data_IF_693458871283
#
_entry.id   IF_693458871283
#
_cell.length_a   1.000
_cell.length_b   1.000
_cell.length_c   1.000
_cell.angle_alpha   90.00
_cell.angle_beta   90.00
_cell.angle_gamma   90.00
#
_symmetry.space_group_name_H-M   'P 1'
#
loop_
_entity.id
_entity.type
_entity.pdbx_description
1 polymer ?
#
# COMPACT_ATOMS: atom_id res chain seq x y z
N UNK A 1 30.66 -18.03 11.57
CA UNK A 1 30.28 -18.72 10.76
C UNK A 1 28.61 -18.80 10.88
N UNK A 2 28.25 -18.14 10.51
CA UNK A 2 26.63 -18.26 10.25
C UNK A 2 26.65 -18.54 8.95
N UNK A 3 25.91 -19.92 8.98
CA UNK A 3 25.53 -20.72 7.73
C UNK A 3 24.21 -19.88 7.17
N UNK A 4 24.33 -19.38 6.28
CA UNK A 4 22.63 -19.82 5.63
C UNK A 4 21.98 -20.34 6.13
N UNK A 5 20.95 -20.23 6.95
CA UNK A 5 20.08 -21.62 7.04
C UNK A 5 19.35 -21.55 5.87
N UNK A 6 18.77 -22.48 5.62
CA UNK A 6 17.73 -22.91 4.47
C UNK A 6 16.52 -22.65 4.66
N UNK A 7 16.22 -21.74 5.72
CA UNK A 7 15.12 -20.73 6.36
C UNK A 7 14.98 -19.14 5.13
N UNK A 8 16.42 -18.65 4.74
CA UNK A 8 16.39 -17.83 4.17
C UNK A 8 15.83 -17.90 2.71
N UNK A 9 16.13 -19.18 2.12
CA UNK A 9 15.53 -19.53 0.84
C UNK A 9 14.08 -19.40 0.54
N UNK A 10 13.89 -20.39 1.46
CA UNK A 10 12.46 -20.33 1.77
C UNK A 10 11.38 -18.94 1.38
N UNK A 11 12.44 -17.65 2.29
CA UNK A 11 11.75 -16.77 2.21
C UNK A 11 11.35 -15.49 1.27
N UNK A 12 12.61 -16.33 -0.19
CA UNK A 12 12.74 -15.28 -1.25
C UNK A 12 11.25 -16.23 -2.28
N UNK A 13 11.39 -17.00 -2.27
CA UNK A 13 10.11 -18.05 -2.42
C UNK A 13 8.45 -17.63 -2.20
N UNK A 14 8.23 -17.64 -1.07
CA UNK A 14 7.54 -16.93 -0.55
C UNK A 14 6.87 -15.27 -0.49
N UNK A 15 8.03 -14.72 -1.46
CA UNK A 15 8.19 -13.13 -1.77
C UNK A 15 7.93 -13.43 -3.63
N UNK A 16 8.16 -14.16 -4.54
CA UNK A 16 7.29 -14.44 -5.56
C UNK A 16 5.65 -15.22 -5.40
N UNK A 17 5.31 -15.74 -4.52
CA UNK A 17 4.50 -16.70 -5.05
C UNK A 17 3.25 -15.61 -4.63
N UNK A 18 3.07 -14.35 -3.81
CA UNK A 18 2.26 -13.38 -4.27
C UNK A 18 2.08 -12.82 -6.01
N UNK A 19 3.15 -12.39 -6.68
CA UNK A 19 3.17 -12.07 -7.63
C UNK A 19 2.36 -12.55 -8.79
N UNK A 20 1.83 -14.07 -8.38
CA UNK A 20 1.19 -15.04 -9.96
C UNK A 20 -0.39 -14.88 -9.42
N UNK A 21 -0.99 -14.07 -8.31
CA UNK A 21 -2.43 -13.84 -7.77
C UNK A 21 -3.09 -12.65 -8.03
N UNK A 22 -2.11 -11.27 -8.02
CA UNK A 22 -2.79 -10.41 -8.39
C UNK A 22 -3.00 -9.37 -9.63
N UNK A 23 -3.98 -8.93 -9.93
CA UNK A 23 -4.41 -8.34 -11.32
C UNK A 23 -3.17 -7.97 -11.95
N UNK A 24 -3.51 -8.57 -13.65
CA UNK A 24 -2.95 -7.99 -14.35
C UNK A 24 -3.16 -6.94 -15.07
N UNK A 25 -2.49 -6.08 -14.59
CA UNK A 25 -2.61 -4.63 -15.67
C UNK A 25 -2.00 -4.41 -16.32
N UNK A 26 -2.73 -4.41 -17.91
CA UNK A 26 -2.15 -4.33 -18.94
C UNK A 26 -0.59 -2.83 -19.14
N UNK A 27 0.40 -3.83 -19.49
CA UNK A 27 1.64 -3.57 -19.18
C UNK A 27 2.62 -4.00 -20.59
N UNK A 28 3.59 -3.37 -20.29
CA UNK A 28 4.33 -3.72 -21.85
C UNK A 28 5.63 -4.43 -21.08
N UNK A 29 6.20 -5.67 -21.98
CA UNK A 29 7.27 -6.28 -21.64
C UNK A 29 7.28 -6.78 -20.29
N UNK A 30 6.31 -7.31 -19.89
CA UNK A 30 5.96 -8.47 -18.59
C UNK A 30 5.69 -7.28 -17.36
N UNK A 31 5.35 -5.88 -17.40
CA UNK A 31 5.28 -5.56 -16.54
C UNK A 31 5.67 -5.48 -15.21
N UNK A 32 4.53 -6.13 -14.20
CA UNK A 32 5.02 -6.06 -13.01
C UNK A 32 5.87 -7.50 -12.80
N UNK A 33 5.66 -8.77 -13.31
CA UNK A 33 6.34 -10.09 -13.33
C UNK A 33 7.69 -9.50 -13.36
N UNK A 34 7.84 -9.14 -14.76
CA UNK A 34 9.42 -8.59 -15.33
C UNK A 34 10.11 -8.07 -13.99
N UNK A 35 9.63 -6.81 -13.09
CA UNK A 35 10.13 -6.06 -12.48
C UNK A 35 10.39 -6.62 -11.47
N UNK A 36 9.35 -7.80 -11.08
CA UNK A 36 9.69 -8.84 -9.64
C UNK A 36 10.74 -9.30 -9.93
N UNK A 37 10.70 -10.32 -11.20
CA UNK A 37 11.87 -10.85 -11.66
C UNK A 37 13.76 -10.14 -11.33
N UNK A 38 12.48 -9.08 -12.09
CA UNK A 38 14.35 -8.27 -12.38
C UNK A 38 15.43 -7.98 -10.94
N UNK A 39 14.44 -7.69 -9.81
CA UNK A 39 14.75 -7.35 -8.55
C UNK A 39 15.25 -8.55 -7.87
N UNK A 40 14.49 -9.68 -7.97
CA UNK A 40 14.89 -10.59 -6.84
C UNK A 40 16.56 -11.45 -7.90
N UNK A 41 16.15 -11.62 -8.66
CA UNK A 41 17.60 -12.31 -9.21
C UNK A 41 18.72 -11.04 -9.34
N UNK A 42 18.33 -9.87 -9.12
CA UNK A 42 19.64 -9.04 -8.95
C UNK A 42 20.08 -8.88 -7.15
N UNK A 43 18.79 -9.12 -6.58
CA UNK A 43 19.07 -9.20 -4.89
C UNK A 43 19.77 -10.66 -4.67
N UNK A 44 19.63 -11.65 -5.39
CA UNK A 44 20.44 -12.90 -5.42
C UNK A 44 21.96 -12.77 -5.68
N UNK A 45 21.87 -11.76 -6.78
CA UNK A 45 23.45 -11.28 -7.14
C UNK A 45 24.36 -10.70 -6.06
N UNK A 46 23.21 -10.17 -5.10
CA UNK A 46 24.14 -8.80 -4.34
C UNK A 46 24.10 -9.40 -3.33
N UNK A 47 23.65 -10.82 -2.84
CA UNK A 47 23.72 -11.57 -1.62
C UNK A 47 24.84 -12.65 -1.70
N UNK A 48 25.17 -12.94 -3.58
CA UNK A 48 25.91 -13.97 -3.70
C UNK A 48 27.77 -13.11 -3.90
N UNK A 49 27.57 -11.75 -4.21
CA UNK A 49 28.93 -11.03 -3.61
C UNK A 49 29.25 -10.51 -2.45
N UNK A 50 27.81 -10.51 -1.57
CA UNK A 50 27.98 -9.73 0.22
C UNK A 50 28.41 -11.01 1.26
N UNK A 51 28.39 -12.10 0.76
CA UNK A 51 28.65 -13.22 1.78
C UNK A 51 29.56 -14.28 0.78
N UNK A 52 30.16 -14.20 -0.15
CA UNK A 52 30.61 -14.93 -1.08
C UNK A 52 30.72 -16.52 -0.97
N UNK A 53 29.25 -16.14 -0.73
CA UNK A 53 28.89 -18.15 -1.11
C UNK A 53 27.94 -18.05 -2.16
N UNK A 54 27.88 -19.62 -2.44
CA UNK A 54 26.68 -19.77 -3.70
C UNK A 54 25.63 -20.40 -2.90
N UNK A 55 24.53 -19.65 -3.74
CA UNK A 55 22.83 -19.55 -3.49
C UNK A 55 22.76 -20.45 -4.04
N UNK A 56 22.33 -21.84 -3.09
CA UNK A 56 21.46 -23.03 -3.80
C UNK A 56 20.01 -22.51 -3.77
N UNK A 57 19.25 -22.43 -4.91
CA UNK A 57 18.36 -22.45 -5.62
C UNK A 57 17.57 -23.39 -5.70
N UNK A 58 16.55 -24.40 -4.98
CA UNK A 58 15.59 -25.35 -5.44
C UNK A 58 15.23 -25.51 -6.70
N UNK A 59 14.55 -24.45 -7.12
CA UNK A 59 13.52 -24.74 -8.42
C UNK A 59 13.53 -24.07 -9.57
N UNK A 60 14.42 -22.71 -9.60
CA UNK A 60 14.27 -22.23 -10.71
C UNK A 60 16.11 -21.82 -11.21
N UNK A 61 16.85 -22.64 -10.49
CA UNK A 61 18.33 -22.37 -9.64
C UNK A 61 19.18 -22.90 -11.45
N UNK A 62 18.89 -23.77 -12.18
CA UNK A 62 19.44 -24.40 -13.00
C UNK A 62 19.50 -23.08 -14.02
N UNK A 63 18.52 -21.82 -14.12
CA UNK A 63 18.95 -21.83 -15.55
C UNK A 63 19.38 -19.99 -14.93
N UNK A 64 18.71 -19.67 -13.32
CA UNK A 64 19.49 -18.52 -12.70
C UNK A 64 20.96 -18.86 -12.57
N UNK A 65 21.65 -19.88 -12.32
CA UNK A 65 22.99 -20.26 -12.03
C UNK A 65 23.39 -20.07 -13.32
N UNK A 66 22.99 -20.64 -13.99
CA UNK A 66 23.86 -20.74 -15.52
C UNK A 66 23.93 -19.42 -15.91
N UNK A 67 23.04 -18.18 -16.22
CA UNK A 67 22.91 -17.29 -16.25
C UNK A 67 23.91 -16.18 -15.82
N UNK A 68 24.08 -16.44 -14.19
CA UNK A 68 24.71 -16.03 -13.72
C UNK A 68 26.91 -16.05 -13.57
N UNK A 69 26.80 -17.51 -14.07
CA UNK A 69 27.81 -17.96 -14.49
C UNK A 69 28.35 -17.79 -15.96
N UNK A 70 27.44 -16.97 -16.82
CA UNK A 70 27.81 -16.41 -18.05
C UNK A 70 27.85 -14.97 -17.90
N UNK A 71 27.57 -14.77 -16.91
CA UNK A 71 27.64 -13.16 -16.47
C UNK A 71 26.78 -11.97 -16.92
N UNK A 72 25.15 -13.45 -17.34
CA UNK A 72 24.25 -12.86 -17.66
C UNK A 72 23.73 -11.82 -17.04
N UNK A 73 23.15 -10.32 -17.07
CA UNK A 73 22.24 -9.36 -15.97
C UNK A 73 21.16 -9.83 -15.87
N UNK A 74 20.50 -9.68 -14.32
CA UNK A 74 19.05 -9.85 -14.32
C UNK A 74 18.22 -9.74 -15.22
N UNK A 75 17.91 -8.97 -16.11
CA UNK A 75 16.99 -8.77 -17.14
C UNK A 75 16.97 -9.93 -18.31
N UNK A 76 18.48 -10.43 -18.40
CA UNK A 76 18.51 -11.24 -19.85
C UNK A 76 18.05 -12.75 -18.95
N UNK A 77 18.22 -12.79 -17.58
CA UNK A 77 17.94 -13.82 -16.93
C UNK A 77 16.46 -14.45 -16.85
N UNK A 78 15.60 -12.88 -16.53
CA UNK A 78 14.24 -12.85 -16.51
C UNK A 78 13.57 -13.28 -17.47
N UNK A 79 14.26 -12.10 -19.15
CA UNK A 79 13.84 -12.82 -20.26
C UNK A 79 13.81 -14.55 -20.41
N UNK A 80 14.77 -15.20 -20.01
CA UNK A 80 15.04 -16.73 -20.32
C UNK A 80 14.08 -17.18 -18.96
N UNK A 81 13.66 -16.60 -17.98
CA UNK A 81 12.46 -17.36 -17.52
C UNK A 81 11.00 -16.91 -17.86
N UNK A 82 10.79 -16.08 -19.04
CA UNK A 82 9.49 -15.98 -19.56
C UNK A 82 9.00 -14.41 -18.43
N UNK A 83 9.71 -14.12 -17.32
CA UNK A 83 8.96 -13.14 -16.75
C UNK A 83 8.97 -11.80 -17.27
N UNK A 84 10.01 -11.37 -18.07
CA UNK A 84 10.02 -11.11 -18.76
C UNK A 84 9.84 -10.80 -20.74
N UNK A 85 9.17 -9.96 -21.17
CA UNK A 85 8.42 -10.13 -23.09
C UNK A 85 9.02 -9.06 -23.72
N UNK A 86 9.33 -8.64 -25.24
CA UNK A 86 9.56 -7.97 -25.80
C UNK A 86 8.41 -7.85 -26.44
N UNK A 87 7.93 -7.06 -26.19
CA UNK A 87 6.22 -6.45 -27.23
C UNK A 87 6.66 -5.60 -28.48
N UNK A 88 6.13 -6.13 -29.68
CA UNK A 88 6.32 -5.82 -30.88
C UNK A 88 5.72 -4.27 -31.46
N UNK A 89 6.82 -3.43 -31.30
CA UNK A 89 6.48 -1.97 -31.68
C UNK A 89 7.04 -1.23 -30.56
N UNK A 90 7.35 -2.03 -29.34
CA UNK A 90 7.32 -0.93 -28.39
C UNK A 90 8.85 -0.90 -27.81
N UNK A 91 9.52 0.43 -26.86
CA UNK A 91 10.75 -0.02 -26.69
C UNK A 91 11.09 -0.86 -25.32
N UNK A 92 12.30 -1.64 -25.55
CA UNK A 92 13.23 -2.63 -24.70
C UNK A 92 13.14 -2.04 -23.21
N UNK A 93 12.53 -2.33 -22.41
CA UNK A 93 12.42 -1.93 -20.48
C UNK A 93 13.42 -2.83 -20.14
N UNK A 94 14.94 -1.59 -19.88
CA UNK A 94 16.07 -2.65 -19.22
C UNK A 94 16.81 -2.01 -18.11
N UNK A 95 16.84 -2.52 -16.52
CA UNK A 95 17.42 -1.72 -15.63
C UNK A 95 19.18 -1.66 -15.56
N UNK A 96 19.32 -3.03 -16.12
CA UNK A 96 20.94 -3.06 -16.34
C UNK A 96 21.44 -2.98 -17.73
N UNK A 97 22.68 -2.55 -17.95
CA UNK A 97 23.26 -1.94 -19.30
C UNK A 97 23.89 -3.47 -20.15
N UNK A 98 23.36 -3.82 -20.47
CA UNK A 98 24.06 -4.97 -21.33
C UNK A 98 25.25 -4.60 -21.57
N UNK A 99 26.33 -5.16 -21.02
CA UNK A 99 27.71 -5.29 -21.59
C UNK A 99 28.18 -5.57 -23.51
N UNK A 100 26.98 -6.59 -23.78
CA UNK A 100 27.29 -7.37 -25.28
C UNK A 100 26.36 -7.16 -26.29
N UNK A 101 26.45 -6.70 -27.06
CA UNK A 101 25.60 -6.51 -28.55
C UNK A 101 25.07 -7.64 -29.39
N UNK A 102 25.64 -8.73 -28.47
CA UNK A 102 25.11 -10.46 -29.25
C UNK A 102 23.34 -10.38 -29.09
N UNK A 103 23.30 -10.33 -29.87
CA UNK A 103 21.40 -10.45 -30.42
C UNK A 103 20.64 -11.22 -29.12
N UNK A 104 20.18 -10.67 -28.08
CA UNK A 104 19.76 -11.18 -26.96
C UNK A 104 18.81 -12.00 -27.26
N UNK A 105 17.99 -12.12 -28.62
CA UNK A 105 17.28 -13.30 -28.67
C UNK A 105 17.58 -14.63 -28.74
N UNK A 106 19.09 -14.80 -29.53
CA UNK A 106 19.98 -15.80 -29.54
C UNK A 106 20.36 -16.36 -28.51
N UNK A 107 20.61 -15.66 -27.13
CA UNK A 107 20.87 -16.14 -25.59
C UNK A 107 20.08 -16.68 -24.79
N UNK A 108 18.95 -15.86 -24.77
CA UNK A 108 17.54 -16.41 -24.45
C UNK A 108 17.11 -18.15 -24.77
N UNK A 109 16.79 -17.86 -26.25
CA UNK A 109 16.68 -19.32 -27.28
C UNK A 109 17.79 -20.35 -26.78
N UNK A 110 19.09 -20.28 -26.38
CA UNK A 110 20.25 -21.18 -26.18
C UNK A 110 19.49 -21.76 -24.51
N UNK A 111 19.54 -20.88 -23.48
CA UNK A 111 18.33 -21.20 -22.43
C UNK A 111 17.85 -21.82 -22.05
N UNK A 112 16.94 -21.74 -23.06
CA UNK A 112 15.39 -22.33 -22.99
C UNK A 112 15.65 -24.05 -23.71
N UNK A 113 16.29 -23.87 -24.21
CA UNK A 113 16.90 -25.78 -24.70
C UNK A 113 17.15 -26.48 -23.88
N UNK A 114 17.88 -25.82 -22.92
CA UNK A 114 18.51 -26.42 -21.71
C UNK A 114 17.92 -27.16 -20.66
N UNK A 115 16.23 -25.96 -20.72
CA UNK A 115 15.77 -26.64 -18.59
C UNK A 115 14.17 -26.14 -19.09
N UNK A 116 13.37 -27.20 -18.95
CA UNK A 116 11.92 -27.33 -18.94
C UNK A 116 10.96 -26.75 -17.70
N UNK A 117 10.23 -25.88 -17.60
CA UNK A 117 9.21 -25.35 -16.43
C UNK A 117 8.21 -25.89 -16.13
N UNK A 118 7.89 -25.87 -14.77
CA UNK A 118 7.16 -26.01 -13.88
C UNK A 118 5.73 -25.24 -13.08
N UNK A 119 4.80 -25.58 -13.70
CA UNK A 119 3.48 -24.76 -13.39
C UNK A 119 2.91 -24.64 -11.76
N UNK A 120 2.15 -24.01 -11.07
CA UNK A 120 1.96 -24.12 -9.99
C UNK A 120 0.41 -23.20 -9.49
N UNK A 121 -0.27 -23.80 -8.50
CA UNK A 121 -1.25 -22.78 -8.28
C UNK A 121 -1.81 -23.08 -6.53
N UNK A 122 -1.68 -22.43 -6.19
CA UNK A 122 -2.07 -21.84 -4.03
C UNK A 122 -3.23 -21.19 -4.19
N UNK A 123 -4.40 -22.18 -3.19
CA UNK A 123 -5.65 -21.09 -2.62
C UNK A 123 -5.69 -20.91 -1.46
N UNK A 124 -6.54 -20.29 -0.87
CA UNK A 124 -7.31 -19.94 0.33
C UNK A 124 -5.88 -19.35 1.69
N UNK A 125 -6.30 -18.57 2.15
CA UNK A 125 -6.06 -18.08 3.51
C UNK A 125 -7.67 -17.10 4.20
N UNK A 126 -8.20 -17.57 4.97
CA UNK A 126 -9.16 -17.19 5.47
C UNK A 126 -9.45 -16.05 6.75
N UNK A 127 -10.43 -15.05 6.35
CA UNK A 127 -10.24 -13.98 7.18
C UNK A 127 -10.93 -14.38 8.56
N UNK A 128 -10.95 -13.75 9.73
CA UNK A 128 -11.11 -14.17 11.07
C UNK A 128 -11.98 -12.75 11.62
N UNK A 129 -13.29 -12.69 11.68
CA UNK A 129 -13.76 -11.69 11.88
C UNK A 129 -15.54 -12.20 11.95
N UNK A 130 -15.94 -12.99 13.47
CA UNK A 130 -16.60 -13.56 13.48
C UNK A 130 -18.57 -13.33 13.36
N UNK A 131 -18.28 -12.00 14.30
CA UNK A 131 -19.48 -11.73 14.12
C UNK A 131 -20.02 -10.48 13.53
N UNK A 132 -18.95 -9.94 12.56
CA UNK A 132 -19.65 -9.28 11.10
C UNK A 132 -19.24 -8.08 11.18
N UNK A 133 -18.50 -7.55 12.43
CA UNK A 133 -18.81 -6.08 12.97
C UNK A 133 -17.42 -5.05 12.23
N UNK A 134 -16.89 -5.63 11.75
CA UNK A 134 -15.37 -5.65 11.21
C UNK A 134 -14.37 -5.43 11.71
N UNK A 135 -14.59 -5.77 12.87
CA UNK A 135 -12.72 -5.60 14.05
C UNK A 135 -12.61 -7.47 14.63
N UNK A 136 -11.13 -7.54 14.40
CA UNK A 136 -10.82 -9.05 14.48
C UNK A 136 -9.84 -9.23 15.42
N UNK A 137 -9.29 -10.62 15.48
CA UNK A 137 -8.06 -10.74 16.34
C UNK A 137 -7.05 -10.71 15.18
N UNK A 138 -7.26 -11.58 13.96
CA UNK A 138 -5.88 -11.64 13.24
C UNK A 138 -5.56 -10.42 12.83
N UNK A 139 -4.04 -9.95 13.05
CA UNK A 139 -3.55 -8.81 12.40
C UNK A 139 -3.09 -8.36 11.47
N UNK A 140 -3.18 -9.36 10.51
CA UNK A 140 -2.67 -9.27 9.09
C UNK A 140 -4.48 -8.99 8.19
N UNK A 141 -4.65 -9.27 6.94
CA UNK A 141 -6.07 -9.24 6.17
C UNK A 141 -6.80 -8.59 6.56
N UNK A 142 -6.72 -7.48 7.01
CA UNK A 142 -7.31 -5.98 7.27
C UNK A 142 -7.90 -6.39 8.97
N UNK A 143 -7.62 -7.55 9.31
CA UNK A 143 -7.88 -7.13 10.77
C UNK A 143 -6.88 -6.14 12.15
N UNK A 144 -6.37 -6.72 12.74
CA UNK A 144 -6.02 -5.98 14.55
C UNK A 144 -5.06 -5.14 13.79
N UNK A 145 -4.12 -5.29 12.83
CA UNK A 145 -3.16 -4.23 12.86
C UNK A 145 -4.18 -2.60 12.02
N UNK A 146 -5.09 -3.15 11.12
CA UNK A 146 -5.79 -2.03 10.16
C UNK A 146 -6.86 -1.00 11.03
N UNK A 147 -7.34 -2.02 12.02
CA UNK A 147 -8.26 -1.70 13.37
C UNK A 147 -8.23 -2.24 14.08
N UNK A 148 -7.76 -1.91 15.61
CA UNK A 148 -7.45 -2.74 16.53
C UNK A 148 -8.01 -3.73 16.92
N UNK A 149 -7.46 -4.67 17.78
CA UNK A 149 -8.12 -5.95 18.15
C UNK A 149 -9.62 -5.79 18.59
N UNK A 150 -10.33 -6.68 18.08
CA UNK A 150 -11.81 -6.93 19.22
C UNK A 150 -11.68 -7.56 20.10
N UNK A 151 -11.72 -6.86 21.35
CA UNK A 151 -11.79 -7.83 22.61
C UNK A 151 -13.09 -9.01 22.71
N UNK A 152 -14.05 -9.00 22.13
CA UNK A 152 -15.25 -9.70 21.33
C UNK A 152 -15.85 -10.40 20.86
N UNK A 153 -14.98 -10.97 19.37
CA UNK A 153 -14.78 -11.83 18.55
C UNK A 153 -16.31 -12.47 18.09
N UNK A 154 -17.23 -12.16 19.09
CA UNK A 154 -18.52 -13.06 19.11
C UNK A 154 -19.57 -12.31 19.56
N UNK A 155 -19.37 -10.89 19.59
CA UNK A 155 -20.59 -9.93 19.62
C UNK A 155 -20.42 -8.31 18.99
N UNK A 156 -21.03 -8.42 18.05
CA UNK A 156 -20.84 -6.94 17.19
C UNK A 156 -21.52 -5.47 17.78
N UNK A 157 -21.82 -6.07 19.01
CA UNK A 157 -22.34 -4.40 19.83
C UNK A 157 -20.83 -4.15 21.19
N UNK A 158 -19.94 -5.42 20.86
CA UNK A 158 -18.41 -5.15 21.79
C UNK A 158 -17.32 -5.00 20.91
N UNK A 159 -16.88 -3.44 20.77
CA UNK A 159 -16.24 -2.87 19.66
C UNK A 159 -15.20 -1.38 20.17
N UNK A 160 -13.98 -1.28 19.37
CA UNK A 160 -13.73 -0.59 19.47
C UNK A 160 -14.23 0.59 19.20
N UNK A 161 -14.44 1.80 20.44
CA UNK A 161 -15.43 2.91 19.99
C UNK A 161 -17.08 2.84 20.31
N UNK A 162 -17.23 1.80 20.66
CA UNK A 162 -18.91 1.55 21.00
C UNK A 162 -18.84 2.25 22.74
N UNK A 163 -19.94 3.17 22.59
CA UNK A 163 -20.26 3.52 23.86
C UNK A 163 -20.66 2.86 25.15
N UNK A 164 -20.34 3.65 25.80
CA UNK A 164 -20.34 2.10 27.32
C UNK A 164 -21.83 1.80 27.66
N UNK A 165 -22.42 0.69 28.69
CA UNK A 165 -23.30 0.08 29.02
C UNK A 165 -23.11 -0.15 30.66
N UNK A 166 -23.84 0.78 31.27
CA UNK A 166 -23.31 0.92 32.32
C UNK A 166 -22.66 0.99 33.15
N UNK A 167 -21.46 2.15 32.39
CA UNK A 167 -20.08 2.18 33.01
C UNK A 167 -19.32 1.41 33.01
N UNK A 168 -19.33 0.60 31.78
CA UNK A 168 -18.69 -1.04 31.51
C UNK A 168 -18.41 -1.82 33.00
N UNK A 169 -19.57 -1.83 34.01
CA UNK A 169 -19.43 -2.12 35.09
C UNK A 169 -18.71 -3.48 35.43
N UNK A 170 -19.11 -4.40 34.26
CA UNK A 170 -19.13 -5.95 34.38
C UNK A 170 -18.22 -6.38 32.79
N UNK A 171 -18.66 -5.66 32.06
CA UNK A 171 -17.82 -5.88 30.34
C UNK A 171 -17.39 -4.94 29.84
N UNK A 172 -16.07 -4.56 29.25
CA UNK A 172 -15.83 -4.06 28.39
C UNK A 172 -16.50 -3.68 26.65
N UNK A 173 -17.55 -2.67 26.89
CA UNK A 173 -18.12 -2.80 25.51
C UNK A 173 -17.41 -2.14 24.57
N UNK A 174 -15.92 -1.22 24.82
CA UNK A 174 -15.69 -0.77 23.89
C UNK A 174 -14.21 -0.54 23.73
N UNK A 175 -13.46 -1.64 24.43
CA UNK A 175 -12.51 -2.71 24.48
C UNK A 175 -11.16 -1.45 24.43
N UNK A 176 -11.34 -0.50 25.65
CA UNK A 176 -10.61 0.01 25.81
C UNK A 176 -9.44 -0.60 26.88
N UNK A 177 -10.10 -1.39 27.66
CA UNK A 177 -9.22 -2.27 28.94
C UNK A 177 -10.01 -1.54 30.37
N UNK A 178 -10.81 -0.61 30.11
CA UNK A 178 -10.74 0.16 31.53
C UNK A 178 -12.26 -0.23 32.04
N UNK A 179 -12.42 -1.04 33.05
CA UNK A 179 -13.55 -1.70 32.66
C UNK A 179 -14.02 -2.11 34.42
N UNK A 180 -15.13 -2.71 34.70
CA UNK A 180 -15.22 -2.76 36.72
C UNK A 180 -15.20 -1.69 37.53
N UNK A 181 -16.05 -2.17 38.86
CA UNK A 181 -16.30 -1.42 39.76
C UNK A 181 -15.12 -1.01 40.63
N UNK A 182 -15.11 0.24 41.31
CA UNK A 182 -13.99 0.71 42.39
C UNK A 182 -14.91 0.58 44.01
N UNK A 183 -13.96 -0.74 44.28
CA UNK A 183 -14.65 -1.14 45.83
C UNK A 183 -14.96 0.19 46.79
N UNK A 184 -14.21 1.05 46.78
CA UNK A 184 -14.06 2.33 47.82
C UNK A 184 -15.12 3.20 47.58
N UNK A 185 -15.93 3.30 45.86
CA UNK A 185 -16.55 4.47 45.96
C UNK A 185 -17.89 3.86 45.30
N UNK A 186 -18.18 2.17 45.02
CA UNK A 186 -19.03 1.87 44.79
C UNK A 186 -19.79 2.11 42.84
N UNK A 187 -18.51 3.25 42.03
CA UNK A 187 -18.85 3.62 40.64
C UNK A 187 -18.04 2.61 39.59
N UNK A 188 -18.11 2.61 38.81
CA UNK A 188 -17.87 2.11 37.35
C UNK A 188 -16.48 2.94 37.48
N UNK A 189 -15.45 2.16 36.72
CA UNK A 189 -13.39 2.90 36.63
C UNK A 189 -14.02 3.69 35.12
N UNK A 190 -14.89 3.34 34.31
CA UNK A 190 -15.34 3.92 32.98
C UNK A 190 -15.62 5.52 33.80
N UNK A 191 -16.89 5.20 34.52
CA UNK A 191 -17.70 6.55 35.05
C UNK A 191 -16.54 7.92 36.03
N UNK A 192 -15.69 6.99 36.43
CA UNK A 192 -14.76 7.66 37.66
C UNK A 192 -13.48 8.36 36.43
N UNK A 193 -13.06 7.54 34.81
CA UNK A 193 -11.76 7.92 34.96
C UNK A 193 -12.03 8.74 33.49
N UNK A 194 -13.24 8.57 32.66
CA UNK A 194 -13.56 9.10 31.27
C UNK A 194 -14.87 9.88 31.05
N UNK A 195 -15.70 9.39 31.94
CA UNK A 195 -16.74 10.32 31.43
C UNK A 195 -17.54 10.70 30.27
N UNK A 196 -17.74 9.92 29.81
CA UNK A 196 -18.14 10.15 27.63
C UNK A 196 -17.89 11.17 27.00
N UNK A 197 -17.56 12.19 27.47
CA UNK A 197 -18.09 13.56 27.00
C UNK A 197 -17.13 14.21 25.82
N UNK A 198 -16.31 14.05 25.99
CA UNK A 198 -14.69 14.15 25.51
C UNK A 198 -13.88 13.15 24.24
N UNK A 199 -14.39 12.06 24.26
CA UNK A 199 -13.98 10.61 23.66
C UNK A 199 -13.61 11.08 22.48
N UNK A 200 -12.43 11.16 21.43
CA UNK A 200 -12.38 10.95 19.60
C UNK A 200 -11.36 9.87 19.29
N UNK A 201 -11.82 9.10 18.64
CA UNK A 201 -10.72 7.88 18.57
C UNK A 201 -9.17 8.77 17.39
N UNK A 202 -8.29 8.12 17.94
CA UNK A 202 -7.06 8.35 16.70
C UNK A 202 -5.88 8.18 18.05
N UNK A 203 -4.97 7.50 17.03
CA UNK A 203 -3.70 7.29 17.60
C UNK A 203 -2.83 8.53 18.57
N UNK A 204 -3.04 9.53 18.06
CA UNK A 204 -2.67 10.62 19.24
C UNK A 204 -2.98 11.23 20.31
N UNK A 205 -4.49 10.81 20.21
CA UNK A 205 -5.83 11.42 20.76
C UNK A 205 -5.51 9.96 22.33
N UNK A 206 -4.63 8.75 21.99
CA UNK A 206 -4.49 7.80 23.60
C UNK A 206 -3.86 8.72 24.52
N UNK A 207 -2.62 9.37 23.54
CA UNK A 207 -1.53 9.58 24.81
C UNK A 207 -2.12 11.37 25.75
N UNK A 208 -3.63 11.82 24.50
CA UNK A 208 -4.18 12.98 25.70
C UNK A 208 -5.25 12.20 26.16
N UNK A 209 -5.79 11.17 25.65
CA UNK A 209 -6.84 10.64 26.83
C UNK A 209 -6.92 9.12 26.35
N UNK A 210 -6.16 8.17 27.77
CA UNK A 210 -5.99 7.26 27.58
C UNK A 210 -7.51 6.42 27.19
N UNK A 211 -8.53 6.60 27.43
CA UNK A 211 -9.80 6.31 27.39
C UNK A 211 -10.22 5.72 25.67
N UNK A 212 -9.63 6.43 24.49
CA UNK A 212 -9.26 6.25 23.56
C UNK A 212 -8.48 5.01 22.88
N UNK A 213 -7.93 4.11 23.79
CA UNK A 213 -7.25 3.10 23.68
C UNK A 213 -7.57 2.32 22.94
N UNK A 214 -7.06 1.85 21.78
CA UNK A 214 -7.74 0.94 20.78
C UNK A 214 -8.80 1.50 19.56
N UNK A 215 -9.46 2.81 20.07
CA UNK A 215 -10.30 3.38 19.00
C UNK A 215 -9.74 4.36 17.87
N UNK A 216 -8.86 3.04 17.29
CA UNK A 216 -8.13 3.81 15.59
C UNK A 216 -8.90 2.71 14.66
N UNK A 217 -8.87 3.55 13.32
CA UNK A 217 -9.07 2.67 12.27
C UNK A 217 -8.77 3.41 10.50
N UNK A 218 -7.73 2.43 9.69
CA UNK A 218 -7.17 2.99 9.09
C UNK A 218 -7.77 2.20 7.62
N UNK A 219 -8.58 3.11 7.09
CA UNK A 219 -9.49 3.06 6.26
C UNK A 219 -8.97 3.42 4.96
N UNK A 220 -7.69 2.94 4.55
CA UNK A 220 -6.74 3.40 3.11
C UNK A 220 -6.65 1.61 2.30
N UNK A 221 -6.15 2.28 1.01
CA UNK A 221 -5.88 1.08 0.18
C UNK A 221 -4.72 2.06 -0.83
N UNK A 222 -3.63 1.03 -1.04
CA UNK A 222 -2.85 1.48 -2.29
C UNK A 222 -3.76 1.92 -3.39
N UNK A 223 -3.59 2.44 -3.89
CA UNK A 223 -4.26 2.88 -5.18
C UNK A 223 -5.85 3.81 -4.79
N UNK A 224 -6.08 4.68 -3.70
CA UNK A 224 -7.38 5.25 -3.58
C UNK A 224 -7.42 6.27 -4.08
N UNK A 225 -8.24 6.85 -4.92
CA UNK A 225 -8.70 8.02 -5.69
C UNK A 225 -9.47 8.70 -5.29
N UNK A 226 -10.42 9.48 -5.95
CA UNK A 226 -11.47 10.34 -5.35
C UNK A 226 -12.69 9.26 -5.94
N UNK A 227 -12.63 8.50 -6.98
CA UNK A 227 -13.31 7.75 -7.96
C UNK A 227 -13.67 6.61 -6.53
N UNK A 228 -12.84 5.87 -6.43
CA UNK A 228 -13.00 4.61 -5.42
C UNK A 228 -13.26 5.02 -4.12
N UNK A 229 -13.04 6.19 -3.46
CA UNK A 229 -12.93 6.76 -2.33
C UNK A 229 -14.80 6.16 -1.47
N UNK A 230 -15.62 6.86 -2.05
CA UNK A 230 -17.00 6.28 -1.27
C UNK A 230 -17.26 4.58 -1.10
N UNK A 231 -16.90 3.75 -1.93
CA UNK A 231 -16.85 2.42 -1.37
C UNK A 231 -15.56 2.05 -0.08
N UNK A 232 -14.59 2.91 -0.44
CA UNK A 232 -13.56 2.27 0.39
C UNK A 232 -14.26 2.91 1.86
N UNK A 233 -14.42 4.51 1.75
CA UNK A 233 -15.52 5.46 2.98
C UNK A 233 -16.45 3.72 3.71
N UNK A 234 -17.20 3.35 2.56
CA UNK A 234 -18.21 2.57 3.21
C UNK A 234 -17.92 1.33 3.72
N UNK A 235 -16.12 1.16 3.85
CA UNK A 235 -15.86 0.00 4.62
C UNK A 235 -15.87 0.69 6.01
N UNK A 236 -15.37 1.87 6.33
CA UNK A 236 -15.54 2.32 8.10
C UNK A 236 -16.76 1.62 8.85
N UNK A 237 -16.38 1.68 9.91
CA UNK A 237 -17.31 0.95 10.88
C UNK A 237 -17.59 1.88 12.27
N UNK A 238 -18.71 2.51 11.80
CA UNK A 238 -19.25 3.65 12.97
C UNK A 238 -20.68 3.67 13.07
N UNK A 239 -21.24 3.97 14.13
CA UNK A 239 -22.65 3.67 14.35
C UNK A 239 -23.16 4.87 15.09
N UNK A 240 -24.24 5.63 14.34
CA UNK A 240 -24.32 7.23 14.73
C UNK A 240 -24.99 7.26 15.67
N UNK A 241 -25.56 6.08 16.64
CA UNK A 241 -25.90 6.50 17.59
C UNK A 241 -25.18 5.78 19.04
N UNK A 242 -24.71 4.55 18.84
CA UNK A 242 -23.92 3.58 19.43
C UNK A 242 -22.76 3.92 20.03
N UNK A 243 -21.70 4.40 19.04
CA UNK A 243 -20.64 4.76 18.87
C UNK A 243 -20.04 6.12 19.14
N UNK A 244 -19.13 6.94 19.73
CA UNK A 244 -18.89 8.20 20.03
C UNK A 244 -17.80 8.76 18.66
N UNK A 245 -17.73 9.90 18.98
CA UNK A 245 -17.00 10.55 17.63
C UNK A 245 -16.01 10.37 17.47
N UNK A 246 -15.54 10.61 15.58
CA UNK A 246 -14.21 10.23 15.44
C UNK A 246 -13.88 11.97 14.95
N UNK A 247 -12.28 11.71 14.90
CA UNK A 247 -11.77 12.26 13.99
C UNK A 247 -11.26 12.15 12.74
N UNK A 248 -11.84 12.12 11.56
CA UNK A 248 -11.67 11.46 10.07
C UNK A 248 -10.65 12.82 9.56
N UNK A 249 -9.68 11.95 9.04
CA UNK A 249 -8.20 12.50 7.90
C UNK A 249 -8.69 12.01 6.93
N UNK A 250 -9.38 13.01 6.24
CA UNK A 250 -9.78 12.44 4.51
C UNK A 250 -8.59 12.53 3.89
N UNK A 251 -7.84 11.63 3.33
CA UNK A 251 -6.23 12.22 3.07
C UNK A 251 -6.25 11.22 1.88
N UNK A 252 -6.53 11.97 0.25
CA UNK A 252 -6.09 11.82 -0.73
C UNK A 252 -5.26 12.53 -1.75
N UNK A 253 -3.88 11.85 -1.63
CA UNK A 253 -2.88 12.82 -1.64
C UNK A 253 -2.06 12.59 -2.77
N UNK A 254 -2.70 11.59 -4.08
CA UNK A 254 -1.97 11.77 -5.15
C UNK A 254 -2.60 10.91 -6.48
N UNK A 255 -3.14 10.11 -5.98
CA UNK A 255 -3.67 8.92 -7.17
C UNK A 255 -4.73 9.65 -8.21
N UNK A 256 -4.99 10.95 -7.52
CA UNK A 256 -5.62 11.57 -8.68
C UNK A 256 -5.19 12.20 -9.42
N UNK A 257 -4.03 12.70 -9.46
CA UNK A 257 -3.05 12.50 -10.68
C UNK A 257 -2.30 11.72 -11.03
N UNK A 258 -2.06 10.88 -10.00
CA UNK A 258 -0.18 10.05 -10.32
C UNK A 258 -1.00 8.60 -10.61
N UNK A 259 -0.68 8.46 -12.12
CA UNK A 259 -0.52 7.19 -12.83
C UNK A 259 0.27 6.74 -13.24
N UNK A 260 0.17 5.48 -13.89
CA UNK A 260 1.30 4.63 -14.47
C UNK A 260 0.54 4.41 -16.59
N UNK A 261 0.53 5.35 -16.36
CA UNK A 261 -0.18 5.47 -18.20
C UNK A 261 0.24 5.93 -19.21
N UNK A 262 0.87 5.93 -20.47
CA UNK A 262 1.82 6.80 -21.19
C UNK A 262 1.16 8.04 -21.60
N UNK A 263 0.27 8.41 -21.84
CA UNK A 263 -0.54 9.23 -21.55
C UNK A 263 -0.89 10.05 -20.70
N UNK A 264 -0.26 10.67 -19.63
CA UNK A 264 -0.77 10.72 -17.81
C UNK A 264 -1.33 11.47 -17.90
N UNK A 265 -1.27 12.29 -18.38
CA UNK A 265 -2.10 13.96 -18.53
C UNK A 265 -3.83 13.59 -18.57
N UNK A 266 -4.11 12.52 -19.82
CA UNK A 266 -5.53 12.32 -20.00
C UNK A 266 -6.12 11.26 -19.16
N UNK A 267 -5.61 10.51 -18.17
CA UNK A 267 -6.06 9.72 -17.01
C UNK A 267 -5.68 10.40 -15.78
N UNK A 268 -5.71 11.95 -15.43
CA UNK A 268 -6.00 12.01 -14.34
C UNK A 268 -7.61 12.90 -14.13
N UNK A 269 -7.70 12.79 -12.67
CA UNK A 269 -9.10 13.12 -12.88
C UNK A 269 -9.16 14.36 -13.35
N UNK A 270 -10.54 14.84 -13.48
CA UNK A 270 -10.78 16.17 -13.73
C UNK A 270 -11.57 17.22 -12.27
N UNK A 271 -11.00 18.22 -12.25
CA UNK A 271 -11.34 19.18 -10.91
C UNK A 271 -12.55 18.82 -10.59
N UNK A 272 -13.82 19.15 -11.66
CA UNK A 272 -15.04 18.97 -11.74
C UNK A 272 -15.15 17.44 -10.70
N UNK A 273 -14.74 16.16 -11.50
CA UNK A 273 -14.68 14.65 -11.01
C UNK A 273 -14.37 14.82 -9.32
N UNK A 274 -13.11 15.22 -9.45
CA UNK A 274 -12.94 15.27 -8.17
C UNK A 274 -13.82 15.76 -6.84
N UNK A 275 -14.05 17.01 -7.00
CA UNK A 275 -15.27 17.58 -6.37
C UNK A 275 -16.23 16.97 -6.02
N UNK A 276 -17.22 16.42 -7.03
CA UNK A 276 -18.21 15.57 -7.02
C UNK A 276 -18.12 13.97 -6.12
N UNK A 277 -16.93 13.74 -6.45
CA UNK A 277 -16.38 12.50 -6.05
C UNK A 277 -16.10 12.70 -4.20
N UNK A 278 -15.66 13.80 -3.72
CA UNK A 278 -14.95 14.09 -2.43
C UNK A 278 -16.61 14.48 -1.59
N UNK A 279 -17.48 15.46 -2.50
CA UNK A 279 -18.46 15.53 -1.76
C UNK A 279 -19.19 14.53 -1.50
N UNK A 280 -19.13 13.38 -2.54
CA UNK A 280 -20.50 12.15 -2.47
C UNK A 280 -19.70 11.69 -1.30
N UNK A 281 -18.73 11.37 -0.69
CA UNK A 281 -17.71 10.56 0.07
C UNK A 281 -18.50 11.53 1.51
N UNK A 282 -18.05 12.70 1.75
CA UNK A 282 -18.21 13.52 2.80
C UNK A 282 -19.67 13.64 3.18
N UNK A 283 -20.73 13.51 2.04
CA UNK A 283 -22.20 13.36 2.69
C UNK A 283 -22.10 12.21 3.16
N UNK A 284 -21.77 10.97 2.65
CA UNK A 284 -21.87 9.61 3.13
C UNK A 284 -21.06 9.24 4.75
N UNK A 285 -20.20 10.05 5.07
CA UNK A 285 -19.47 10.24 5.94
C UNK A 285 -20.67 11.50 7.15
N UNK A 286 -21.70 12.07 6.84
CA UNK A 286 -22.70 12.69 7.39
C UNK A 286 -23.78 11.85 7.76
N UNK A 287 -23.98 10.61 6.86
CA UNK A 287 -25.05 9.39 7.47
C UNK A 287 -24.65 8.66 8.26
N UNK A 288 -23.10 8.48 8.82
CA UNK A 288 -22.66 7.55 9.50
C UNK A 288 -21.77 7.82 10.55
N UNK A 289 -21.31 9.16 10.66
CA UNK A 289 -20.58 9.89 11.74
C UNK A 289 -21.33 10.03 13.31
N UNK A 290 -21.12 9.94 14.17
CA UNK A 290 -21.46 10.35 15.67
C UNK A 290 -21.83 12.10 15.68
N UNK A 291 -22.78 12.63 15.72
CA UNK A 291 -23.16 13.97 16.29
C UNK A 291 -21.92 14.54 17.15
N UNK A 292 -20.70 15.61 16.35
CA UNK A 292 -19.98 16.10 17.32
C UNK A 292 -18.57 15.16 16.74
N UNK A 293 -18.71 14.36 15.79
CA UNK A 293 -17.08 14.15 14.69
C UNK A 293 -16.19 15.02 14.70
N UNK A 294 -15.49 15.12 13.88
CA UNK A 294 -14.62 16.05 12.61
C UNK A 294 -14.11 15.27 11.54
N UNK A 295 -14.18 16.48 10.66
CA UNK A 295 -13.30 15.76 9.69
C UNK A 295 -12.62 16.75 8.90
N UNK A 296 -11.26 16.16 8.78
CA UNK A 296 -10.02 17.15 8.39
C UNK A 296 -9.83 16.55 6.89
N UNK A 297 -10.13 17.12 5.62
CA UNK A 297 -9.24 17.28 4.35
C UNK A 297 -8.19 17.78 3.65
N UNK A 298 -6.99 16.83 3.37
CA UNK A 298 -5.79 17.11 3.36
C UNK A 298 -5.87 17.43 1.48
N UNK A 299 -5.36 18.47 1.10
CA UNK A 299 -4.97 18.65 -0.21
C UNK A 299 -3.46 17.35 -0.43
N UNK A 300 -3.68 17.76 -2.37
CA UNK A 300 -2.51 16.57 -2.73
C UNK A 300 -1.17 17.22 -2.81
N UNK A 301 -0.27 16.13 -2.62
CA UNK A 301 0.76 16.14 -2.07
C UNK A 301 1.82 17.00 -3.74
N UNK A 302 2.85 17.67 -3.34
CA UNK A 302 3.44 18.34 -4.39
C UNK A 302 5.06 17.37 -4.24
N UNK A 303 4.39 16.21 -5.20
CA UNK A 303 5.64 15.07 -5.64
C UNK A 303 6.45 15.83 -6.89
N UNK A 304 6.90 17.15 -7.53
CA UNK A 304 7.84 17.25 -7.89
C UNK A 304 9.03 17.34 -7.39
N UNK A 305 9.19 17.98 -5.64
CA UNK A 305 10.06 17.57 -5.04
C UNK A 305 10.84 15.76 -4.77
N UNK A 306 10.11 15.24 -5.30
CA UNK A 306 10.46 13.48 -5.12
C UNK A 306 11.34 13.63 -6.31
N UNK A 307 11.49 13.88 -7.46
CA UNK A 307 12.52 13.86 -8.38
C UNK A 307 13.55 14.74 -8.37
N UNK A 308 13.45 15.93 -7.37
CA UNK A 308 14.63 16.62 -7.57
C UNK A 308 15.40 16.37 -6.42
N UNK A 309 14.59 15.92 -5.66
CA UNK A 309 15.75 15.46 -4.24
C UNK A 309 16.40 14.20 -4.34
N UNK A 310 15.75 12.91 -5.07
CA UNK A 310 16.21 11.65 -5.43
C UNK A 310 16.79 11.29 -6.97
N UNK A 311 16.49 12.16 -7.48
CA UNK A 311 16.44 11.26 -8.80
C UNK A 311 18.42 11.25 -9.37
N UNK A 312 19.50 11.75 -8.76
CA UNK A 312 20.63 11.37 -8.95
C UNK A 312 21.36 10.89 -8.07
N UNK A 313 20.35 10.37 -6.73
CA UNK A 313 20.95 9.55 -5.49
C UNK A 313 21.00 7.85 -5.88
N UNK A 314 21.98 7.73 -5.69
CA UNK A 314 22.55 5.97 -5.17
C UNK A 314 20.72 5.12 -5.57
N UNK A 315 20.23 4.52 -5.91
CA UNK A 315 18.95 3.88 -5.54
C UNK A 315 19.40 2.69 -4.23
N UNK A 316 18.87 2.53 -3.58
CA UNK A 316 18.96 1.73 -2.46
C UNK A 316 19.60 -0.02 -2.80
N UNK A 317 18.55 -0.16 -3.77
CA UNK A 317 19.27 -1.51 -4.51
C UNK A 317 20.72 -1.58 -5.41
N UNK A 318 20.68 -0.26 -6.12
CA UNK A 318 21.80 -0.19 -6.58
C UNK A 318 23.46 0.44 -5.71
N UNK A 319 22.84 0.07 -4.82
CA UNK A 319 24.73 0.07 -3.80
C UNK A 319 25.54 -0.62 -3.04
N UNK A 320 25.13 -1.84 -3.83
CA UNK A 320 25.89 -3.34 -4.14
C UNK A 320 26.19 -3.25 -5.28
N UNK A 321 27.09 -3.72 -6.01
CA UNK A 321 27.34 -4.28 -7.48
C UNK A 321 27.14 -3.33 -8.42
N UNK A 322 26.32 -3.55 -9.78
CA UNK A 322 26.23 -2.47 -10.50
C UNK A 322 25.28 -1.38 -10.18
N UNK A 323 26.08 -0.16 -9.91
CA UNK A 323 25.00 1.31 -9.97
C UNK A 323 24.08 1.82 -10.63
N UNK A 324 22.79 1.99 -10.00
CA UNK A 324 21.94 2.99 -10.70
C UNK A 324 20.94 3.99 -10.08
N UNK A 325 21.10 5.23 -10.32
CA UNK A 325 20.42 5.98 -10.04
C UNK A 325 19.17 5.81 -9.48
N UNK A 326 18.08 6.63 -8.69
CA UNK A 326 16.40 6.82 -9.19
C UNK A 326 15.69 7.18 -10.31
N UNK A 327 16.61 8.37 -10.64
CA UNK A 327 16.39 8.45 -12.62
C UNK A 327 16.39 7.31 -13.24
N UNK A 328 17.17 6.27 -12.68
CA UNK A 328 17.60 5.61 -14.15
C UNK A 328 15.94 4.25 -13.64
N UNK A 329 15.47 4.27 -12.46
CA UNK A 329 14.52 3.11 -11.89
C UNK A 329 13.20 3.91 -12.48
N UNK A 330 13.21 5.03 -12.29
CA UNK A 330 11.90 5.90 -12.77
C UNK A 330 11.75 5.58 -14.15
N UNK A 331 12.47 5.82 -15.00
CA UNK A 331 12.44 5.44 -16.60
C UNK A 331 12.58 3.94 -16.51
N UNK A 332 12.53 3.07 -15.70
CA UNK A 332 12.28 1.40 -15.94
C UNK A 332 11.08 1.36 -15.86
N UNK A 333 10.21 1.36 -14.65
CA UNK A 333 9.34 1.21 -14.27
C UNK A 333 8.49 2.22 -15.27
N UNK A 334 8.80 3.41 -15.38
CA UNK A 334 8.04 4.02 -16.68
C UNK A 334 7.18 3.28 -18.23
N UNK A 335 8.83 2.50 -18.20
CA UNK A 335 8.66 1.86 -19.77
C UNK A 335 7.76 0.85 -19.20
N UNK A 336 7.79 0.00 -18.58
CA UNK A 336 6.91 -1.07 -18.52
C UNK A 336 5.83 -0.90 -17.85
N UNK A 337 5.42 0.55 -17.66
CA UNK A 337 3.72 1.48 -17.92
C UNK A 337 3.25 0.82 -16.31
N UNK A 338 4.25 0.32 -14.75
CA UNK A 338 4.03 0.16 -13.68
C UNK A 338 4.51 1.18 -12.53
N UNK A 339 5.02 2.52 -13.21
CA UNK A 339 5.19 3.53 -12.54
C UNK A 339 3.94 3.72 -11.54
N UNK A 340 3.94 4.21 -10.26
CA UNK A 340 3.20 4.72 -10.10
C UNK A 340 2.78 6.16 -9.70
N UNK A 341 3.70 6.75 -10.33
CA UNK A 341 3.44 8.32 -10.85
C UNK A 341 4.18 9.08 -12.21
N UNK A 342 3.93 8.97 -13.24
CA UNK A 342 4.73 8.67 -14.33
C UNK A 342 4.56 10.60 -14.37
N UNK A 343 3.67 11.56 -14.11
CA UNK A 343 3.77 12.39 -14.20
C UNK A 343 4.51 13.17 -13.26
N UNK A 344 5.14 12.76 -12.15
CA UNK A 344 6.28 13.54 -11.07
C UNK A 344 7.69 12.89 -10.99
N UNK A 345 7.18 11.51 -11.63
CA UNK A 345 9.09 10.37 -11.20
C UNK A 345 9.16 9.99 -12.78
N UNK A 346 9.69 11.21 -13.50
CA UNK A 346 9.48 11.47 -14.84
C UNK A 346 10.85 12.85 -14.94
N UNK A 347 12.02 12.18 -15.76
CA UNK A 347 12.96 13.43 -15.98
C UNK A 347 12.25 14.71 -16.87
N UNK A 348 11.25 14.74 -17.28
CA UNK A 348 10.71 15.61 -18.32
C UNK A 348 10.00 16.50 -17.49
N UNK A 349 10.78 17.46 -16.89
CA UNK A 349 10.84 18.93 -16.27
C UNK A 349 9.19 19.58 -16.83
N UNK A 350 9.01 19.10 -17.90
CA UNK A 350 7.78 20.38 -18.49
C UNK A 350 6.38 19.70 -17.91
N UNK A 351 6.85 17.78 -17.97
CA UNK A 351 5.62 17.22 -17.68
C UNK A 351 5.40 17.45 -15.93
N UNK A 352 6.29 17.23 -15.32
CA UNK A 352 6.38 17.70 -14.06
C UNK A 352 5.81 19.20 -13.61
N UNK A 353 5.87 20.21 -14.28
CA UNK A 353 5.26 21.40 -14.21
C UNK A 353 4.00 21.86 -14.37
N UNK A 354 3.55 20.89 -14.91
CA UNK A 354 1.93 20.71 -15.67
C UNK A 354 1.21 20.05 -14.65
N UNK A 355 2.01 18.68 -14.00
CA UNK A 355 1.24 17.86 -13.21
C UNK A 355 1.02 18.92 -12.10
N UNK A 356 2.09 19.63 -11.24
CA UNK A 356 2.24 20.82 -10.16
C UNK A 356 1.26 21.15 -10.09
N UNK A 357 1.23 22.24 -11.36
CA UNK A 357 0.13 22.84 -11.85
C UNK A 357 -1.89 22.20 -11.86
N UNK A 358 -1.72 21.06 -12.07
CA UNK A 358 -3.12 20.41 -12.04
C UNK A 358 -3.20 20.23 -10.63
N UNK A 359 -2.73 19.62 -9.88
CA UNK A 359 -2.99 19.61 -8.18
C UNK A 359 -3.17 20.67 -7.58
N UNK A 360 -2.89 21.82 -8.02
CA UNK A 360 -3.20 22.88 -7.58
C UNK A 360 -4.90 23.61 -7.52
N UNK A 361 -4.86 23.56 -8.91
CA UNK A 361 -6.27 23.51 -9.60
C UNK A 361 -7.59 22.67 -8.38
N UNK A 362 -6.38 21.30 -8.45
CA UNK A 362 -7.40 20.51 -7.69
C UNK A 362 -7.44 20.75 -6.14
N UNK A 363 -6.45 21.53 -5.49
CA UNK A 363 -6.91 22.17 -3.71
C UNK A 363 -7.79 22.97 -4.08
N UNK A 364 -7.78 24.10 -4.99
CA UNK A 364 -8.45 25.06 -5.03
C UNK A 364 -10.20 24.74 -4.67
N UNK A 365 -10.04 23.48 -5.22
CA UNK A 365 -11.88 22.73 -4.95
C UNK A 365 -12.02 22.47 -4.00
N UNK A 366 -11.23 21.82 -3.06
CA UNK A 366 -11.12 21.42 -1.83
C UNK A 366 -11.55 22.99 -1.07
N UNK A 367 -11.27 23.92 -0.62
CA UNK A 367 -11.52 25.23 -0.32
C UNK A 367 -13.07 25.55 -0.59
N UNK A 368 -13.36 24.77 -1.31
CA UNK A 368 -14.84 25.25 -1.86
C UNK A 368 -15.87 24.40 -1.00
N UNK A 369 -15.70 23.57 -0.52
CA UNK A 369 -16.28 22.31 0.58
C UNK A 369 -16.37 22.79 1.72
N UNK A 370 -15.36 23.85 2.02
CA UNK A 370 -15.38 25.02 3.63
C UNK A 370 -16.60 25.20 3.42
N UNK A 371 -17.57 25.79 2.77
CA UNK A 371 -19.00 26.75 3.29
C UNK A 371 -19.86 25.94 3.16
N UNK A 372 -19.72 24.44 3.16
CA UNK A 372 -21.20 23.44 3.52
C UNK A 372 -21.13 23.23 5.27
N UNK A 373 -22.47 23.28 5.76
CA UNK A 373 -22.68 22.54 6.90
C UNK A 373 -23.14 21.22 7.06
N UNK A 374 -22.58 20.57 7.80
CA UNK A 374 -22.70 18.99 8.21
C UNK A 374 -23.72 18.84 9.46
N UNK A 375 -24.57 17.79 9.74
CA UNK A 375 -25.00 17.65 10.30
C UNK A 375 -24.61 17.11 11.55
N UNK A 376 -23.41 16.25 11.56
CA UNK A 376 -23.08 15.22 12.49
C UNK A 376 -21.49 15.52 12.56
N UNK A 377 -21.09 16.69 11.74
CA UNK A 377 -19.30 16.84 11.99
C UNK A 377 -19.53 18.55 11.77
N UNK A 378 -17.89 18.55 11.83
CA UNK A 378 -17.53 20.07 11.44
C UNK A 378 -16.53 19.92 10.48
#
# INVERSE_FOLDING_TARGET
MMKASLEWIFLIFAILLPVINGLSIKSIDGGSDCASCTIIVGLVEKLSIVYNESIRLIFLGPIIIDGFMKEDSPDIICHALKFCTDDPGQAKCRLYLSKSPILFTQHVLNLHQQHSQPSYDLSTSKIFDFDQDRFGSEPTFRGSSWRRKDCNDFSSAIHPGARIVQGDAIIDHNCNGIYGINSATGRSWEEEFCNETQRMGSTRLFDLDHCNHRDYQNIAVTGADSKSILDIAKTLRRNLINDVPLLVIYSLVGNDVCNGHPNTLDDMATVEEMYSNILNGLAYLDTILPKGSHVLTTGLANGNVLYQLLDDLIHTFGRIGIQFTYKKIYTYLSCLQISPCNGWLTSNDTLRAIMTRERLKSMLCEMRLDYRSWKNYL
#
